data_IF_169626386635
#
_entry.id   IF_169626386635
#
_cell.length_a   1.000
_cell.length_b   1.000
_cell.length_c   1.000
_cell.angle_alpha   90.00
_cell.angle_beta   90.00
_cell.angle_gamma   90.00
#
_symmetry.space_group_name_H-M   'P 1'
#
loop_
_entity.id
_entity.type
_entity.pdbx_description
1 polymer ?
#
# COMPACT_ATOMS: atom_id res chain seq x y z
N UNK A 1 10.43 14.18 -21.33
CA UNK A 1 9.90 13.66 -19.78
C UNK A 1 8.93 14.76 -19.96
N UNK A 2 7.42 14.10 -19.27
CA UNK A 2 6.46 14.10 -18.81
C UNK A 2 5.91 15.05 -19.84
N UNK A 3 6.08 15.53 -20.91
CA UNK A 3 5.13 15.98 -22.59
C UNK A 3 3.95 17.08 -21.47
N UNK A 4 4.14 17.72 -20.66
CA UNK A 4 3.17 18.90 -20.13
C UNK A 4 2.50 19.73 -21.18
N UNK A 5 2.61 20.10 -22.42
CA UNK A 5 1.94 20.37 -23.00
C UNK A 5 1.00 19.37 -23.74
N UNK A 6 1.11 18.22 -23.91
CA UNK A 6 0.68 16.85 -24.95
C UNK A 6 -0.52 16.33 -23.78
N UNK A 7 -0.25 16.82 -22.43
CA UNK A 7 -1.23 16.46 -21.44
C UNK A 7 -1.73 17.85 -21.08
N UNK A 8 -1.74 19.26 -21.30
CA UNK A 8 -2.22 20.67 -21.35
C UNK A 8 -2.77 20.96 -20.08
N UNK A 9 -0.92 20.64 -19.21
CA UNK A 9 -0.66 20.57 -17.58
C UNK A 9 0.36 21.70 -17.45
N UNK A 10 0.50 22.88 -16.21
CA UNK A 10 1.43 23.60 -16.33
C UNK A 10 2.27 22.89 -15.14
N UNK A 11 3.83 23.20 -14.44
CA UNK A 11 4.73 22.50 -13.57
C UNK A 11 3.58 23.54 -12.31
N UNK A 12 3.01 24.24 -12.71
CA UNK A 12 2.58 24.84 -11.20
C UNK A 12 1.20 24.28 -11.11
N UNK A 13 0.74 23.51 -11.82
CA UNK A 13 -0.69 22.35 -11.52
C UNK A 13 -0.41 21.29 -11.16
N UNK A 14 1.28 21.00 -11.64
CA UNK A 14 1.66 19.64 -11.60
C UNK A 14 2.55 19.82 -9.83
N UNK A 15 2.79 20.81 -9.46
CA UNK A 15 2.92 20.86 -7.93
C UNK A 15 1.75 20.84 -7.16
N UNK A 16 1.00 21.80 -7.53
CA UNK A 16 -0.54 21.81 -6.43
C UNK A 16 -0.66 20.77 -6.43
N UNK A 17 -0.93 19.65 -7.35
CA UNK A 17 -1.43 18.13 -7.38
C UNK A 17 -0.68 17.46 -6.52
N UNK A 18 0.53 17.64 -6.51
CA UNK A 18 1.46 16.68 -5.74
C UNK A 18 1.06 17.15 -4.28
N UNK A 19 0.67 18.28 -4.19
CA UNK A 19 0.59 18.78 -2.36
C UNK A 19 -0.53 18.65 -1.96
N UNK A 20 -1.61 18.56 -3.20
CA UNK A 20 -3.07 17.97 -2.81
C UNK A 20 -3.15 16.19 -2.36
N UNK A 21 -2.53 15.52 -3.33
CA UNK A 21 -2.37 14.44 -2.97
C UNK A 21 -1.34 13.65 -2.10
N UNK A 22 -0.11 14.36 -1.31
CA UNK A 22 0.23 14.54 -0.40
C UNK A 22 -0.38 14.72 0.86
N UNK A 23 -1.05 15.78 0.67
CA UNK A 23 -1.84 15.95 1.77
C UNK A 23 -3.02 14.64 2.20
N UNK A 24 -3.18 14.25 1.08
CA UNK A 24 -4.55 13.65 1.16
C UNK A 24 -4.30 12.61 1.76
N UNK A 25 -2.73 11.87 1.32
CA UNK A 25 -2.43 10.62 2.12
C UNK A 25 -1.52 11.08 3.43
N UNK A 26 -1.46 12.20 3.71
CA UNK A 26 -0.91 12.79 5.18
C UNK A 26 -1.05 11.77 6.34
N UNK A 27 -2.51 11.44 6.29
CA UNK A 27 -3.43 10.81 7.55
C UNK A 27 -2.87 9.50 8.25
N UNK A 28 -2.62 8.81 6.53
CA UNK A 28 -1.93 7.42 6.75
C UNK A 28 -0.56 7.13 7.48
N UNK A 29 0.08 8.09 7.56
CA UNK A 29 1.63 8.12 7.75
C UNK A 29 1.15 8.25 9.55
N UNK A 30 -0.11 8.27 10.20
CA UNK A 30 -0.35 9.02 11.41
C UNK A 30 -0.78 7.45 11.99
N UNK A 31 -1.99 7.49 10.97
CA UNK A 31 -3.14 6.40 11.56
C UNK A 31 -2.89 4.51 11.47
N UNK A 32 -2.35 4.43 10.13
CA UNK A 32 -1.67 2.95 9.74
C UNK A 32 -0.67 2.75 11.02
N UNK A 33 0.51 3.48 11.28
CA UNK A 33 1.26 2.94 12.41
C UNK A 33 0.47 2.93 14.10
N UNK A 34 -0.44 3.58 14.11
CA UNK A 34 -1.64 3.78 15.31
C UNK A 34 -2.49 2.01 15.49
N UNK A 35 -2.82 1.94 13.97
CA UNK A 35 -3.53 0.44 14.12
C UNK A 35 -2.81 -0.42 14.42
N UNK A 36 -1.61 -0.62 13.56
CA UNK A 36 -0.68 -1.35 13.59
C UNK A 36 -0.11 -1.91 14.94
N UNK A 37 0.21 -0.42 15.40
CA UNK A 37 0.37 -0.72 16.72
C UNK A 37 -0.34 -1.70 18.09
N UNK A 38 -1.20 -1.16 17.78
CA UNK A 38 -2.50 -2.25 18.40
C UNK A 38 -2.45 -3.58 18.31
N UNK A 39 -1.88 -4.04 16.92
CA UNK A 39 -1.71 -5.40 16.70
C UNK A 39 0.00 -6.10 17.60
N UNK A 40 0.51 -5.09 18.16
CA UNK A 40 2.18 -5.11 18.57
C UNK A 40 3.17 -4.79 17.87
N UNK A 41 2.64 -4.10 16.84
CA UNK A 41 3.67 -3.76 15.90
C UNK A 41 4.33 -2.41 16.23
N UNK A 42 5.60 -1.84 16.97
CA UNK A 42 6.40 -0.82 17.28
C UNK A 42 6.07 0.53 16.57
N UNK A 43 5.39 1.29 16.80
CA UNK A 43 5.20 2.71 16.14
C UNK A 43 5.85 3.39 15.11
N UNK A 44 7.52 3.35 15.98
CA UNK A 44 8.42 3.94 14.75
C UNK A 44 8.56 2.95 13.63
N UNK A 45 8.73 1.52 13.91
CA UNK A 45 8.82 0.27 12.92
C UNK A 45 7.99 0.84 11.55
N UNK A 46 6.16 0.65 12.54
CA UNK A 46 5.53 0.81 11.26
C UNK A 46 5.35 2.09 10.41
N UNK A 47 5.72 3.31 11.32
CA UNK A 47 5.68 4.41 10.22
C UNK A 47 7.11 4.81 9.84
N UNK A 48 7.92 3.84 9.81
CA UNK A 48 8.71 4.23 9.18
C UNK A 48 9.00 3.10 7.74
N UNK A 49 8.20 1.62 7.98
CA UNK A 49 7.56 1.30 6.76
C UNK A 49 6.78 1.25 5.54
N UNK A 50 5.62 2.09 6.22
CA UNK A 50 5.05 2.72 5.57
C UNK A 50 4.93 3.41 4.94
N UNK A 51 5.84 4.52 5.22
CA UNK A 51 6.18 5.87 4.10
C UNK A 51 7.63 5.09 2.62
N UNK A 52 8.33 3.97 3.24
CA UNK A 52 9.26 3.41 2.75
C UNK A 52 8.66 2.64 1.40
N UNK A 53 7.35 2.28 1.70
CA UNK A 53 6.29 1.01 1.22
C UNK A 53 5.83 1.89 0.01
N UNK A 54 5.19 3.23 0.36
CA UNK A 54 4.39 4.33 -0.28
C UNK A 54 5.78 4.40 -1.29
N UNK A 55 6.59 5.00 -0.92
CA UNK A 55 7.01 5.60 -1.86
C UNK A 55 7.92 5.03 -3.12
N UNK A 56 8.38 3.33 -2.64
CA UNK A 56 8.75 2.40 -3.69
C UNK A 56 7.74 2.12 -4.18
N UNK A 57 6.51 1.53 -4.02
CA UNK A 57 5.48 1.08 -4.43
C UNK A 57 5.09 2.37 -5.54
N UNK A 58 4.68 3.78 -5.02
CA UNK A 58 4.47 4.51 -6.25
C UNK A 58 5.31 5.32 -7.12
N UNK A 59 6.87 5.42 -6.89
CA UNK A 59 7.73 5.25 -7.83
C UNK A 59 7.53 4.22 -8.57
N UNK A 60 7.77 2.81 -8.57
CA UNK A 60 7.38 1.47 -8.78
C UNK A 60 6.07 1.69 -10.43
N UNK A 61 4.99 2.39 -10.02
CA UNK A 61 4.08 2.49 -10.90
C UNK A 61 4.28 3.46 -11.76
N UNK A 62 5.43 4.86 -11.69
CA UNK A 62 5.22 6.32 -11.87
C UNK A 62 6.75 5.66 -13.02
N UNK A 63 7.73 4.60 -12.75
CA UNK A 63 8.83 4.35 -13.72
C UNK A 63 8.26 3.18 -14.41
N UNK A 64 7.67 2.21 -14.23
CA UNK A 64 7.04 1.01 -14.56
C UNK A 64 5.60 1.21 -15.85
N UNK A 65 4.96 1.31 -14.90
CA UNK A 65 3.25 1.61 -15.46
C UNK A 65 2.78 2.89 -16.39
N UNK A 66 3.87 4.04 -16.00
CA UNK A 66 3.48 5.21 -15.93
C UNK A 66 2.10 6.13 -15.98
N UNK A 67 1.62 5.56 -14.88
CA UNK A 67 0.29 5.30 -14.52
C UNK A 67 0.23 6.60 -13.05
N UNK A 68 -0.34 8.35 -12.71
CA UNK A 68 -0.31 8.97 -11.93
C UNK A 68 -1.26 8.35 -11.00
N UNK A 69 -0.82 7.27 -10.57
CA UNK A 69 -1.63 6.61 -9.07
C UNK A 69 -0.62 6.30 -8.30
N UNK A 70 -0.99 7.39 -6.53
CA UNK A 70 0.01 7.28 -5.08
C UNK A 70 -0.65 5.68 -4.72
N UNK A 71 0.34 4.97 -4.44
CA UNK A 71 0.57 3.84 -3.62
C UNK A 71 0.77 3.99 -2.50
N UNK A 72 -0.80 3.87 -1.28
CA UNK A 72 -0.97 3.63 -0.28
C UNK A 72 -1.28 2.12 0.43
N UNK A 73 -0.71 2.51 1.65
CA UNK A 73 -1.84 1.35 2.51
C UNK A 73 -3.36 1.65 2.58
N UNK A 74 -4.34 -0.20 2.32
CA UNK A 74 -5.20 -0.48 2.60
C UNK A 74 -5.54 -0.15 3.51
N UNK A 75 -5.97 0.49 4.23
CA UNK A 75 -6.79 1.29 5.58
C UNK A 75 -7.75 -0.13 6.08
N UNK A 76 -8.88 -0.40 5.40
CA UNK A 76 -9.43 -1.47 5.70
C UNK A 76 -9.09 -2.89 5.94
N UNK A 77 -8.06 -3.19 5.19
CA UNK A 77 -7.25 -4.64 5.69
C UNK A 77 -6.05 -4.56 6.25
N UNK A 78 -5.99 -3.46 6.77
CA UNK A 78 -4.65 -2.72 8.30
C UNK A 78 -5.76 -3.27 9.75
N UNK A 79 -6.87 -2.72 9.37
CA UNK A 79 -7.63 -2.98 10.43
C UNK A 79 -8.60 -4.31 10.66
N UNK A 80 -8.50 -4.88 9.73
CA UNK A 80 -8.18 -6.44 9.48
C UNK A 80 -7.67 -7.07 10.14
N UNK A 81 -6.54 -7.49 9.91
CA UNK A 81 -5.23 -7.63 10.15
C UNK A 81 -4.97 -7.41 11.41
N UNK A 82 -5.08 -5.94 11.94
CA UNK A 82 -5.46 -5.65 13.58
C UNK A 82 -5.55 -6.30 14.72
N UNK A 83 -7.19 -6.00 13.77
CA UNK A 83 -8.56 -6.39 14.89
C UNK A 83 -8.86 -7.88 14.64
N UNK A 84 -8.77 -8.36 13.06
CA UNK A 84 -9.52 -10.10 13.08
C UNK A 84 -8.52 -11.05 13.07
N UNK A 85 -7.59 -10.53 12.55
CA UNK A 85 -6.39 -11.66 12.36
C UNK A 85 -5.11 -11.88 13.79
N UNK A 86 -5.22 -11.02 14.30
CA UNK A 86 -4.15 -10.79 15.43
C UNK A 86 -4.37 -10.51 16.58
N UNK A 87 -5.30 -9.88 17.43
CA UNK A 87 -6.42 -9.66 18.70
C UNK A 87 -7.02 -10.42 18.77
N UNK A 88 -7.95 -10.97 17.59
CA UNK A 88 -9.16 -12.21 18.01
C UNK A 88 -8.41 -13.29 18.17
N UNK A 89 -7.17 -13.89 18.07
CA UNK A 89 -6.89 -15.48 18.22
C UNK A 89 -5.77 -15.07 19.17
N UNK A 90 -5.57 -16.03 20.97
CA UNK A 90 -4.37 -16.25 21.29
C UNK A 90 -3.70 -16.55 20.99
N UNK A 91 -2.23 -15.90 21.53
CA UNK A 91 -0.82 -16.46 20.50
C UNK A 91 -0.67 -16.12 19.57
N UNK A 92 -1.52 -15.29 18.80
CA UNK A 92 -0.91 -14.94 17.36
C UNK A 92 -0.47 -13.77 17.40
N UNK A 93 0.95 -13.66 17.30
CA UNK A 93 2.18 -12.73 17.15
C UNK A 93 1.73 -11.77 15.40
N UNK A 94 2.32 -10.44 15.46
CA UNK A 94 2.38 -10.13 14.25
C UNK A 94 3.33 -10.19 13.28
N UNK A 95 4.62 -11.01 13.97
CA UNK A 95 5.66 -11.73 13.10
C UNK A 95 4.75 -12.91 11.91
N UNK A 96 4.03 -13.21 12.81
CA UNK A 96 3.76 -14.81 12.20
C UNK A 96 2.59 -14.50 11.19
N UNK A 97 1.67 -13.17 12.12
CA UNK A 97 0.90 -12.75 11.02
C UNK A 97 1.45 -12.18 9.27
N UNK A 98 2.39 -11.01 9.87
CA UNK A 98 3.40 -10.46 8.69
C UNK A 98 3.86 -11.59 7.75
N UNK A 99 4.07 -13.16 8.40
CA UNK A 99 5.19 -14.08 7.50
C UNK A 99 3.79 -14.89 6.90
N UNK A 100 2.54 -15.05 7.11
CA UNK A 100 1.57 -15.51 6.27
C UNK A 100 1.28 -14.56 5.11
N UNK A 101 1.38 -12.87 5.46
CA UNK A 101 0.53 -11.67 4.52
C UNK A 101 1.81 -12.17 3.35
N UNK A 102 3.17 -12.17 3.66
CA UNK A 102 4.39 -11.94 2.90
C UNK A 102 4.56 -13.74 2.10
N UNK A 103 4.19 -14.71 2.95
CA UNK A 103 3.80 -16.02 2.01
C UNK A 103 2.90 -16.00 0.91
N UNK A 104 1.57 -15.12 0.98
CA UNK A 104 0.01 -14.94 0.04
C UNK A 104 0.80 -14.28 -0.63
N UNK A 105 1.62 -12.69 -0.76
CA UNK A 105 2.01 -12.10 -1.26
C UNK A 105 2.54 -12.63 -2.05
N UNK A 106 3.66 -13.54 -2.08
CA UNK A 106 4.70 -14.84 -2.65
C UNK A 106 3.53 -15.49 -3.89
N UNK A 107 2.86 -16.10 -3.29
CA UNK A 107 1.57 -17.11 -4.11
C UNK A 107 0.71 -15.94 -4.99
N UNK A 108 0.16 -15.17 -4.71
CA UNK A 108 -0.25 -14.09 -5.35
C UNK A 108 0.69 -13.28 -6.85
N UNK A 109 1.97 -13.54 -6.60
CA UNK A 109 2.69 -12.86 -7.51
C UNK A 109 2.91 -14.26 -8.51
N UNK A 110 2.91 -14.95 -8.07
CA UNK A 110 3.42 -16.46 -8.84
C UNK A 110 1.85 -16.65 -10.01
N UNK A 111 0.90 -16.53 -8.81
CA UNK A 111 -0.33 -16.41 -9.86
C UNK A 111 -0.23 -15.32 -10.43
N UNK A 112 -0.35 -14.35 -10.52
CA UNK A 112 -0.12 -13.41 -11.85
C UNK A 112 0.49 -13.71 -12.73
N UNK A 113 1.60 -14.54 -13.02
CA UNK A 113 2.36 -14.81 -14.09
C UNK A 113 1.34 -16.16 -14.79
N UNK A 114 0.18 -17.08 -14.52
CA UNK A 114 -0.49 -17.94 -14.73
C UNK A 114 -1.89 -17.35 -15.36
N UNK A 115 -2.40 -17.57 -16.55
CA UNK A 115 -3.87 -17.87 -16.66
C UNK A 115 -5.04 -18.15 -15.97
N UNK A 116 -4.63 -18.60 -14.61
CA UNK A 116 -5.92 -18.86 -13.74
C UNK A 116 -6.65 -17.53 -13.25
N UNK A 117 -6.63 -16.24 -13.80
CA UNK A 117 -7.16 -15.26 -13.33
C UNK A 117 -8.59 -15.01 -14.03
N UNK A 118 -8.56 -15.84 -15.34
CA UNK A 118 -9.38 -15.55 -16.67
C UNK A 118 -10.47 -16.59 -16.31
N UNK A 119 -10.01 -17.96 -15.55
CA UNK A 119 -10.75 -19.33 -15.25
C UNK A 119 -11.68 -18.72 -14.28
N UNK A 120 -11.55 -17.96 -12.79
CA UNK A 120 -12.50 -17.33 -11.81
C UNK A 120 -13.66 -16.22 -12.27
N UNK A 121 -12.97 -15.72 -13.93
CA UNK A 121 -13.75 -14.03 -13.83
C UNK A 121 -14.90 -15.10 -14.43
N UNK A 122 -14.63 -15.76 -15.25
CA UNK A 122 -15.81 -16.68 -16.28
C UNK A 122 -16.73 -17.78 -15.79
N UNK A 123 -16.93 -17.31 -14.15
CA UNK A 123 -18.50 -17.96 -14.31
C UNK A 123 -19.42 -17.32 -13.34
#
# INVERSE_FOLDING_TARGET
MFNLSKHKTSIKTEIMAGIITFLTMAYIIVVNPVILGDAGVPFEQAFTATIIAAVVGTLFMAIFTNLPIAIAPGMGLNAYFSYSVVKAHEGMTFAIAFSAVFVAGMILILLSFTSFRTVLVQK
#
